data_IF_447614637565
#
_entry.id   IF_447614637565
#
_cell.length_a   1.000
_cell.length_b   1.000
_cell.length_c   1.000
_cell.angle_alpha   90.00
_cell.angle_beta   90.00
_cell.angle_gamma   90.00
#
_symmetry.space_group_name_H-M   'P 1'
#
loop_
_entity.id
_entity.type
_entity.pdbx_description
1 polymer ?
#
# COMPACT_ATOMS: atom_id res chain seq x y z
N UNK A 1 -10.35 17.99 -2.74
CA UNK A 1 -9.40 16.15 -3.09
C UNK A 1 -8.98 16.21 -1.77
N UNK A 2 -9.24 16.37 -0.67
CA UNK A 2 -8.67 16.46 1.17
C UNK A 2 -8.87 14.77 1.20
N UNK A 3 -9.75 14.12 1.12
CA UNK A 3 -10.05 12.75 1.25
C UNK A 3 -8.98 11.56 0.39
N UNK A 4 -8.36 12.15 -1.14
CA UNK A 4 -7.56 11.89 -1.73
C UNK A 4 -6.47 11.81 -1.94
N UNK A 5 -6.09 12.93 -1.05
CA UNK A 5 -4.74 13.47 -0.73
C UNK A 5 -4.33 12.69 0.39
N UNK A 6 -5.28 12.56 1.48
CA UNK A 6 -5.04 11.91 3.15
C UNK A 6 -4.79 10.19 1.94
N UNK A 7 -5.67 9.90 1.43
CA UNK A 7 -5.95 8.48 0.93
C UNK A 7 -4.18 8.28 0.29
N UNK A 8 -3.74 8.84 -0.40
CA UNK A 8 -2.87 8.91 -1.79
C UNK A 8 -1.25 8.84 -0.10
N UNK A 9 -1.46 10.07 1.09
CA UNK A 9 -0.11 9.89 1.45
C UNK A 9 -0.43 9.01 2.23
N UNK A 10 -1.63 8.57 2.89
CA UNK A 10 -1.21 7.09 3.64
C UNK A 10 -0.87 6.07 2.85
N UNK A 11 -1.05 5.89 1.71
CA UNK A 11 -0.59 4.81 0.69
C UNK A 11 0.47 4.35 0.35
N UNK A 12 1.65 6.18 0.34
CA UNK A 12 2.99 6.40 -0.08
C UNK A 12 3.55 6.04 1.00
N UNK A 13 3.20 6.41 2.52
CA UNK A 13 3.79 6.30 3.89
C UNK A 13 4.11 4.80 4.23
N UNK A 14 2.80 4.24 4.40
CA UNK A 14 2.59 2.36 4.59
C UNK A 14 2.82 1.41 3.79
N UNK A 15 2.23 1.77 2.77
CA UNK A 15 1.97 0.75 1.53
C UNK A 15 3.28 0.51 0.43
N UNK A 16 3.94 1.95 0.35
CA UNK A 16 5.62 1.67 -0.82
C UNK A 16 6.75 1.29 0.29
N UNK A 17 6.71 1.58 1.30
CA UNK A 17 7.51 0.91 1.92
C UNK A 17 7.75 -0.76 1.99
N UNK A 18 6.55 -1.45 2.17
CA UNK A 18 6.29 -2.69 2.38
C UNK A 18 6.29 -3.02 1.13
N UNK A 19 5.70 -2.16 -0.13
CA UNK A 19 5.72 -3.15 -1.08
C UNK A 19 7.18 -3.22 -2.04
N UNK A 20 7.82 -1.92 -1.63
CA UNK A 20 9.32 -2.00 -2.06
C UNK A 20 10.17 -3.21 -1.08
N UNK A 21 9.80 -3.88 -0.06
CA UNK A 21 10.90 -4.68 0.35
C UNK A 21 9.99 -6.47 -0.02
N UNK A 22 8.88 -6.25 -0.77
CA UNK A 22 8.78 -7.74 -1.07
C UNK A 22 9.45 -8.21 -2.06
N UNK A 23 10.18 -9.82 -2.11
CA UNK A 23 10.88 -10.55 -2.31
C UNK A 23 10.28 -11.21 -3.30
N UNK A 24 8.91 -11.32 -3.84
CA UNK A 24 8.44 -12.26 -5.16
C UNK A 24 6.97 -11.71 -4.76
N UNK A 25 6.61 -12.17 -6.46
CA UNK A 25 5.19 -11.23 -6.97
C UNK A 25 3.83 -12.10 -6.00
N UNK A 26 4.15 -13.07 -5.19
CA UNK A 26 3.19 -13.04 -4.11
C UNK A 26 2.58 -12.45 -2.74
N UNK A 27 4.06 -12.62 -2.64
CA UNK A 27 4.10 -11.30 -1.19
C UNK A 27 3.84 -10.19 -1.39
N UNK A 28 4.20 -9.48 -2.70
CA UNK A 28 3.37 -8.06 -2.98
C UNK A 28 2.51 -8.29 -2.76
N UNK A 29 1.87 -8.84 -3.53
CA UNK A 29 0.68 -9.16 -4.03
C UNK A 29 -0.79 -9.74 -2.88
N UNK A 30 -0.21 -10.00 -1.53
CA UNK A 30 -0.17 -10.50 -0.14
C UNK A 30 -0.80 -8.76 0.17
N UNK A 31 0.48 -7.90 0.00
CA UNK A 31 0.63 -6.76 0.92
C UNK A 31 -0.16 -5.69 -0.01
N UNK A 32 -0.24 -5.82 -1.45
CA UNK A 32 -1.29 -5.03 -2.13
C UNK A 32 -2.36 -4.94 -1.98
N UNK A 33 -2.90 -6.45 -1.92
CA UNK A 33 -4.41 -6.72 -1.15
C UNK A 33 -4.47 -6.26 0.56
N UNK A 34 -4.17 -6.09 1.02
CA UNK A 34 -3.95 -5.98 2.65
C UNK A 34 -4.08 -4.33 2.55
N UNK A 35 -3.04 -3.41 1.44
CA UNK A 35 -3.31 -2.02 1.40
C UNK A 35 -4.88 -1.86 0.94
N UNK A 36 -5.19 -2.34 0.26
CA UNK A 36 -6.65 -1.63 -0.57
C UNK A 36 -7.53 -2.53 0.45
N UNK A 37 -7.52 -3.85 1.77
CA UNK A 37 -8.96 -4.26 1.94
C UNK A 37 -8.80 -3.28 2.85
N UNK A 38 -7.69 -2.65 3.78
CA UNK A 38 -8.21 -1.88 5.20
C UNK A 38 -8.61 -0.56 4.80
N UNK A 39 -8.97 -0.24 3.85
CA UNK A 39 -9.64 1.20 3.39
C UNK A 39 -11.12 1.02 3.01
#
# INVERSE_FOLDING_TARGET
>A
MAIYDIFVTFLRERAMSRLAATRSFDEFKTVAMECVSRF
#
